data_IF_727927046243
#
_entry.id   IF_727927046243
#
_cell.length_a   1.000
_cell.length_b   1.000
_cell.length_c   1.000
_cell.angle_alpha   90.00
_cell.angle_beta   90.00
_cell.angle_gamma   90.00
#
_symmetry.space_group_name_H-M   'P 1'
#
loop_
_entity.id
_entity.type
_entity.pdbx_description
1 polymer ?
#
# COMPACT_ATOMS: atom_id res chain seq x y z
N UNK A 1 -16.30 -10.66 -2.53
CA UNK A 1 -15.93 -9.72 -3.76
C UNK A 1 -14.23 -9.93 -3.32
N UNK A 2 -13.23 -10.04 -4.59
CA UNK A 2 -12.15 -10.64 -4.50
C UNK A 2 -11.36 -9.03 -4.04
N UNK A 3 -10.71 -8.31 -2.89
CA UNK A 3 -10.71 -7.19 -2.65
C UNK A 3 -9.96 -6.02 -3.21
N UNK A 4 -10.44 -6.01 -4.62
CA UNK A 4 -9.70 -5.08 -5.92
C UNK A 4 -9.66 -3.94 -5.68
N UNK A 5 -9.49 -3.25 -4.49
CA UNK A 5 -8.92 -1.84 -4.79
C UNK A 5 -7.21 -1.29 -3.60
N UNK A 6 -7.23 -2.38 -3.54
CA UNK A 6 -5.78 -1.81 -2.11
C UNK A 6 -4.45 -1.77 -3.52
N UNK A 7 -4.11 -0.25 -2.97
CA UNK A 7 -2.93 0.31 -4.02
C UNK A 7 -1.48 0.32 -2.78
N UNK A 8 -0.71 -0.35 -3.33
CA UNK A 8 0.53 0.22 -2.44
C UNK A 8 1.16 1.26 -3.44
N UNK A 9 1.88 2.40 -2.81
CA UNK A 9 2.44 3.26 -3.82
C UNK A 9 1.73 3.48 -4.90
N UNK A 10 0.52 4.12 -4.77
CA UNK A 10 -0.65 4.05 -5.99
C UNK A 10 -0.33 3.04 -7.22
N UNK A 11 0.38 2.10 -7.24
CA UNK A 11 0.54 0.33 -7.72
C UNK A 11 -0.40 -0.58 -7.38
N UNK A 12 -1.46 -1.13 -7.99
CA UNK A 12 -2.68 -1.91 -7.51
C UNK A 12 -1.90 -3.19 -7.11
N UNK A 13 -2.44 -3.71 -5.79
CA UNK A 13 -1.82 -4.91 -5.76
C UNK A 13 -2.49 -5.91 -6.01
N UNK A 14 -2.67 -7.08 -6.59
CA UNK A 14 -2.84 -7.94 -7.45
C UNK A 14 -3.01 -9.35 -6.33
N UNK A 15 -2.11 -9.65 -5.41
CA UNK A 15 -2.02 -10.70 -4.38
C UNK A 15 -1.99 -9.83 -3.47
N UNK A 16 -3.15 -10.42 -2.44
CA UNK A 16 -3.57 -9.66 -1.37
C UNK A 16 -2.89 -10.09 0.05
N UNK A 17 -1.93 -11.23 -0.34
CA UNK A 17 -0.63 -11.74 0.67
C UNK A 17 0.51 -11.19 0.42
N UNK A 18 0.93 -10.41 -0.63
CA UNK A 18 2.03 -10.00 -0.64
C UNK A 18 2.38 -9.15 0.58
N UNK A 19 4.14 -9.52 0.66
CA UNK A 19 4.73 -9.08 1.72
C UNK A 19 4.70 -7.43 1.77
N UNK A 20 4.84 -6.35 2.63
CA UNK A 20 5.01 -4.86 2.45
C UNK A 20 7.04 -5.06 2.92
N UNK A 21 7.78 -4.95 1.81
CA UNK A 21 9.00 -4.73 2.72
C UNK A 21 9.84 -3.03 2.30
N UNK A 22 11.05 -3.38 3.18
CA UNK A 22 11.96 -1.96 3.10
C UNK A 22 12.01 -1.15 1.94
N UNK A 23 11.92 -2.12 0.64
CA UNK A 23 11.92 -1.77 -0.49
C UNK A 23 10.81 -0.64 -1.29
N UNK A 24 9.51 -1.27 -0.61
CA UNK A 24 8.37 -0.23 -0.74
C UNK A 24 8.28 1.30 -0.08
N UNK A 25 9.48 1.64 0.69
CA UNK A 25 9.41 2.87 1.34
C UNK A 25 9.60 3.74 0.20
N UNK A 26 9.14 4.96 0.33
CA UNK A 26 8.96 6.27 -0.56
C UNK A 26 10.86 6.75 0.30
N UNK A 27 11.23 8.07 -0.33
CA UNK A 27 12.48 8.55 0.49
C UNK A 27 11.77 9.04 1.34
N UNK A 28 10.49 9.38 1.83
CA UNK A 28 10.24 10.18 3.04
C UNK A 28 10.11 9.17 4.49
N UNK A 29 10.55 7.64 3.98
CA UNK A 29 10.04 6.60 5.28
C UNK A 29 9.20 5.90 5.07
N UNK A 30 8.08 6.20 4.40
CA UNK A 30 6.67 5.96 3.88
C UNK A 30 6.20 4.68 3.05
N UNK A 31 5.08 4.21 3.62
CA UNK A 31 4.32 3.46 2.59
C UNK A 31 2.91 3.85 2.34
N UNK A 32 2.42 4.26 1.28
CA UNK A 32 1.17 4.81 0.97
C UNK A 32 0.16 3.34 0.66
N UNK A 33 -0.47 3.47 1.59
CA UNK A 33 -1.44 2.08 1.50
C UNK A 33 -3.45 2.70 1.38
N UNK A 34 -3.08 2.40 0.12
CA UNK A 34 -5.03 3.05 -1.08
C UNK A 34 -5.95 2.26 -0.58
N UNK A 35 -7.26 2.15 -0.38
CA UNK A 35 -7.74 1.44 0.06
C UNK A 35 -9.25 1.50 -0.45
N UNK A 36 -9.57 1.70 -1.81
CA UNK A 36 -10.47 2.62 -2.91
C UNK A 36 -10.52 3.62 -3.29
N UNK A 37 -10.80 4.66 -3.75
CA UNK A 37 -10.86 5.90 -4.21
C UNK A 37 -10.61 7.04 -2.97
N UNK A 38 -10.96 6.80 -1.62
CA UNK A 38 -11.18 7.70 -0.92
C UNK A 38 -10.43 7.55 1.19
N UNK A 39 -10.04 6.13 1.04
CA UNK A 39 -9.45 6.33 1.85
C UNK A 39 -8.02 6.08 1.79
N UNK A 40 -6.50 6.72 2.06
CA UNK A 40 -5.39 6.64 1.87
C UNK A 40 -4.75 7.06 3.08
N UNK A 41 -4.03 5.59 3.37
CA UNK A 41 -3.33 5.86 4.86
C UNK A 41 -1.50 5.83 4.39
N UNK A 42 -1.28 6.27 5.30
CA UNK A 42 0.35 6.57 5.33
C UNK A 42 1.04 5.47 6.38
N UNK A 43 1.84 4.49 6.15
CA UNK A 43 2.13 3.63 7.16
C UNK A 43 4.19 4.33 7.63
N UNK A 44 4.23 4.24 8.56
CA UNK A 44 5.83 4.62 9.03
C UNK A 44 6.11 2.90 9.63
N UNK A 45 7.28 2.39 9.06
CA UNK A 45 7.96 1.52 10.14
C UNK A 45 8.19 1.93 11.34
N UNK A 46 7.86 0.97 12.49
CA UNK A 46 8.50 1.22 13.81
C UNK A 46 9.96 1.26 14.19
#
# INVERSE_FOLDING_TARGET
>A
VQGGAVRLNDEPVSDERRLVTPRDLSPENVVKLSLGKKKHILVRPA
#
